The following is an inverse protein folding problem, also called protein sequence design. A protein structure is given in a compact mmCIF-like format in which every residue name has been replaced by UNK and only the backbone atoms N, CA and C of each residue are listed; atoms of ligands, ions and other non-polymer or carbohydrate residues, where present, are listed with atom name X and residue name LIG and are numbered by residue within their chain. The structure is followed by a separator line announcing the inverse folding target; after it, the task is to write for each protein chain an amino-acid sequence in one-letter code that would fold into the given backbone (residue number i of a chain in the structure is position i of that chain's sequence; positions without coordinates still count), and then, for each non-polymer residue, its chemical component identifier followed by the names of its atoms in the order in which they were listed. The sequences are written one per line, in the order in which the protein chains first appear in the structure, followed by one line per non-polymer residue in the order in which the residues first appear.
data_IF_719965479867
#
_entry.id   IF_719965479867
#
_cell.length_a   1.000
_cell.length_b   1.000
_cell.length_c   1.000
_cell.angle_alpha   90.00
_cell.angle_beta   90.00
_cell.angle_gamma   90.00
#
_symmetry.space_group_name_H-M   'P 1'
#
loop_
_entity.id
_entity.type
_entity.pdbx_description
1 polymer ?
#
# COMPACT_ATOMS: atom_id res chain seq x y z
N UNK A 1 -22.21 -24.33 -1.67
CA UNK A 1 -22.82 -22.90 -2.51
C UNK A 1 -22.08 -22.05 -0.84
N UNK A 2 -22.75 -22.20 0.06
CA UNK A 2 -22.49 -21.85 1.19
C UNK A 2 -20.98 -21.33 1.80
N UNK A 3 -20.44 -22.83 1.67
CA UNK A 3 -18.49 -22.92 1.56
C UNK A 3 -17.56 -21.64 1.02
N UNK A 4 -18.46 -22.17 -0.25
CA UNK A 4 -17.59 -21.38 -1.34
C UNK A 4 -17.94 -19.43 -1.99
N UNK A 5 -18.61 -19.32 -1.19
CA UNK A 5 -19.20 -17.33 -0.86
C UNK A 5 -18.44 -17.50 0.25
N UNK A 6 -18.11 -18.29 1.74
CA UNK A 6 -17.27 -18.22 2.44
C UNK A 6 -15.78 -17.72 2.38
N UNK A 7 -15.32 -18.79 1.87
CA UNK A 7 -13.79 -18.70 1.28
C UNK A 7 -13.76 -18.08 0.51
N UNK A 8 -14.73 -17.40 -0.70
CA UNK A 8 -13.92 -17.07 -1.76
C UNK A 8 -14.09 -14.88 -1.00
N UNK A 9 -15.26 -14.63 0.02
CA UNK A 9 -15.12 -13.42 0.64
C UNK A 9 -14.08 -13.82 1.81
N UNK A 10 -13.49 -14.84 2.19
CA UNK A 10 -12.19 -14.44 3.10
C UNK A 10 -11.30 -14.46 2.42
N UNK A 11 -10.88 -15.18 0.82
CA UNK A 11 -9.75 -14.53 0.74
C UNK A 11 -9.44 -12.90 0.04
N UNK A 12 -11.13 -12.40 -0.31
CA UNK A 12 -11.05 -11.33 -0.72
C UNK A 12 -10.60 -10.62 0.43
N UNK A 13 -11.04 -10.52 1.24
CA UNK A 13 -10.48 -9.78 2.93
C UNK A 13 -9.15 -10.06 2.89
N UNK A 14 -8.76 -11.12 2.71
CA UNK A 14 -7.21 -11.41 2.87
C UNK A 14 -6.27 -10.68 2.36
N UNK A 15 -6.53 -11.04 1.17
CA UNK A 15 -5.68 -9.92 -0.24
C UNK A 15 -6.02 -8.52 -0.25
N UNK A 16 -7.21 -7.70 0.13
CA UNK A 16 -7.58 -6.63 0.52
C UNK A 16 -6.57 -6.33 1.57
N UNK A 17 -6.82 -6.75 2.87
CA UNK A 17 -5.39 -6.61 3.70
C UNK A 17 -4.09 -6.35 3.34
N UNK A 18 -3.86 -7.93 3.16
CA UNK A 18 -1.99 -7.84 2.06
C UNK A 18 -1.71 -6.90 1.70
N UNK A 19 -2.62 -6.59 0.64
CA UNK A 19 -2.28 -5.47 -0.15
C UNK A 19 -2.10 -3.54 0.45
N UNK A 20 -3.42 -4.00 0.97
CA UNK A 20 -2.97 -2.80 2.21
C UNK A 20 -2.04 -2.38 2.70
N UNK A 21 -1.91 -2.89 3.28
CA UNK A 21 -0.47 -2.85 4.39
C UNK A 21 0.99 -3.01 3.22
N UNK A 22 0.89 -3.63 2.26
CA UNK A 22 2.23 -3.31 1.41
C UNK A 22 2.35 -2.11 0.57
N UNK A 23 0.81 -1.92 -0.35
CA UNK A 23 1.51 0.04 -0.65
C UNK A 23 1.71 0.47 0.71
N UNK A 24 0.91 0.85 2.05
CA UNK A 24 1.36 1.17 3.09
C UNK A 24 2.66 1.29 3.33
N UNK A 25 3.27 0.15 3.63
CA UNK A 25 4.60 0.30 3.10
C UNK A 25 5.49 1.26 2.63
N UNK A 26 5.10 0.87 1.21
CA UNK A 26 6.13 2.32 0.41
C UNK A 26 5.60 3.64 0.69
N UNK A 27 4.39 3.69 0.70
CA UNK A 27 3.72 4.81 1.05
C UNK A 27 4.89 5.55 2.07
N UNK A 28 4.73 4.71 3.35
CA UNK A 28 5.50 5.26 4.68
C UNK A 28 6.62 6.17 4.27
N UNK A 29 7.04 4.62 3.76
CA UNK A 29 8.71 4.85 3.25
C UNK A 29 8.94 6.01 2.35
N UNK A 30 8.27 6.53 1.28
CA UNK A 30 8.33 7.48 0.13
C UNK A 30 8.38 8.60 1.12
N UNK A 31 7.27 8.88 1.77
CA UNK A 31 6.99 10.01 2.77
C UNK A 31 7.88 10.71 3.82
N UNK A 32 8.76 9.07 4.57
CA UNK A 32 9.86 9.47 5.28
C UNK A 32 11.04 10.36 4.82
N UNK A 33 11.36 9.79 3.54
CA UNK A 33 12.38 10.58 2.14
C UNK A 33 12.01 11.31 1.63
N UNK A 34 10.91 11.94 2.28
CA UNK A 34 10.54 13.41 1.51
C UNK A 34 10.00 13.22 -0.23
N UNK A 35 9.93 12.30 -0.46
CA UNK A 35 9.19 11.45 -1.67
C UNK A 35 7.91 11.90 -2.09
N UNK A 36 7.59 12.72 -3.18
CA UNK A 36 5.62 13.45 -3.36
C UNK A 36 5.37 12.53 -4.10
N UNK A 37 4.16 12.06 -3.43
CA UNK A 37 2.98 10.75 -3.53
C UNK A 37 2.02 11.40 -4.67
N UNK A 38 1.70 11.21 -5.17
CA UNK A 38 0.60 12.02 -5.97
C UNK A 38 -1.19 10.62 -6.01
N UNK A 39 -0.68 9.53 -5.47
CA UNK A 39 -1.98 8.86 -5.18
C UNK A 39 -1.86 7.52 -4.66
N UNK A 40 -2.62 6.99 -3.74
CA UNK A 40 -2.47 6.08 -2.67
C UNK A 40 -3.58 5.45 -3.73
N UNK A 41 -3.55 4.34 -3.78
CA UNK A 41 -5.29 3.61 -4.30
C UNK A 41 -4.81 2.20 -3.66
N UNK A 42 -5.95 2.02 -2.98
CA UNK A 42 -6.73 0.32 -2.78
C UNK A 42 -7.45 -0.29 -3.74
N UNK A 43 -7.16 -1.32 -4.15
CA UNK A 43 -7.58 -2.22 -5.45
C UNK A 43 -7.56 -0.87 -6.63
N UNK A 44 -7.88 -1.45 -7.78
CA UNK A 44 -7.95 -1.45 -9.54
C UNK A 44 -9.17 -1.42 -9.85
N UNK A 45 -8.83 -0.17 -11.18
CA UNK A 45 -10.63 0.33 -11.99
C UNK A 45 -11.08 1.60 -11.31
N UNK A 46 -12.20 1.22 -11.76
CA UNK A 46 -12.88 2.50 -11.65
C UNK A 46 -13.06 2.80 -9.96
N UNK A 47 -12.92 4.08 -9.57
CA UNK A 47 -12.35 4.59 -8.21
C UNK A 47 -13.90 4.64 -7.72
N UNK A 48 -14.29 4.09 -6.50
CA UNK A 48 -15.39 4.31 -6.21
C UNK A 48 -15.55 5.22 -4.84
N UNK A 49 -14.59 5.50 -4.49
CA UNK A 49 -14.51 6.67 -3.32
C UNK A 49 -12.70 7.21 -3.56
N UNK A 50 -13.05 8.90 -3.52
CA UNK A 50 -11.34 9.23 -3.86
C UNK A 50 -11.52 10.63 -2.92
N UNK A 51 -10.24 10.86 -2.27
CA UNK A 51 -10.05 12.06 -1.30
C UNK A 51 -8.97 12.71 -1.14
N UNK A 52 -8.74 14.06 -1.33
CA UNK A 52 -7.16 14.09 -1.73
C UNK A 52 -7.08 15.08 0.08
N UNK A 53 -5.98 15.09 0.29
CA UNK A 53 -5.54 14.55 2.03
C UNK A 53 -3.82 14.76 2.35
N UNK A 54 -3.54 15.64 3.16
CA UNK A 54 -2.56 16.17 3.58
C UNK A 54 -1.45 17.29 2.95
N UNK A 55 -0.48 17.86 3.04
CA UNK A 55 0.32 19.19 2.44
C UNK A 55 0.77 19.09 1.01
N UNK A 56 1.08 17.44 0.09
CA UNK A 56 0.88 17.16 -0.78
C UNK A 56 -0.17 16.96 -1.65
N UNK A 57 -1.61 17.09 -0.88
CA UNK A 57 -2.31 17.03 -1.46
C UNK A 57 -2.78 15.14 -2.36
N UNK A 58 -2.39 14.61 -1.51
CA UNK A 58 -2.01 13.27 -1.93
C UNK A 58 -3.33 12.74 -2.24
N UNK A 59 -4.18 11.83 -3.73
CA UNK A 59 -5.10 11.17 -3.62
C UNK A 59 -5.21 10.23 -3.38
N UNK A 60 -6.04 9.90 -2.22
CA UNK A 60 -6.38 8.39 -1.43
C UNK A 60 -7.87 8.32 -2.24
N UNK A 61 -7.37 6.64 -2.67
CA UNK A 61 -8.21 6.42 -3.86
C UNK A 61 -8.62 4.85 -3.20
N UNK A 62 -10.24 4.49 -3.28
CA UNK A 62 -10.46 3.08 -3.01
C UNK A 62 -11.56 2.72 -4.37
N UNK A 63 -11.02 1.58 -4.95
CA UNK A 63 -11.31 0.98 -6.28
C UNK A 63 -12.01 -0.36 -6.41
N UNK A 64 -13.06 -0.47 -7.47
CA UNK A 64 -13.57 -1.23 -7.32
C UNK A 64 -13.09 -2.93 -7.12
N UNK A 65 -12.18 -3.24 -7.92
CA UNK A 65 -11.83 -4.08 -7.84
C UNK A 65 -10.26 -4.50 -6.83
N UNK A 66 -10.84 -5.02 -5.37
CA UNK A 66 -9.50 -5.57 -4.49
C UNK A 66 -8.17 -6.34 -4.79
N UNK A 67 -7.91 -7.00 -5.63
CA UNK A 67 -6.93 -7.39 -6.18
C UNK A 67 -5.77 -6.82 -6.30
N UNK A 68 -5.41 -5.49 -6.00
CA UNK A 68 -4.09 -5.23 -5.29
C UNK A 68 -4.00 -3.32 -4.86
N UNK A 69 -3.27 -2.93 -5.59
CA UNK A 69 -3.10 -1.47 -5.58
C UNK A 69 -2.49 -0.25 -5.94
N UNK A 70 -2.06 0.34 -5.43
CA UNK A 70 -0.16 0.64 -5.74
C UNK A 70 -0.27 2.48 -5.36
N UNK A 71 0.85 2.69 -4.80
CA UNK A 71 1.61 4.15 -4.41
C UNK A 71 1.99 5.04 -5.93
N UNK A 72 1.86 6.04 -6.38
CA UNK A 72 2.18 6.59 -7.59
C UNK A 72 2.44 7.63 -6.68
N UNK A 73 4.07 7.71 -7.29
CA UNK A 73 5.14 8.66 -6.93
C UNK A 73 5.43 9.57 -7.94
N UNK A 74 6.02 11.20 -7.43
CA UNK A 74 6.55 12.00 -8.33
C UNK A 74 7.22 11.36 -9.28
N UNK A 75 7.41 11.22 -10.46
CA UNK A 75 8.81 10.29 -11.19
C UNK A 75 8.28 11.78 -12.53
N UNK A 76 9.94 12.44 -13.32
CA UNK A 76 9.84 13.05 -14.34
C UNK A 76 9.90 12.06 -15.07
N UNK A 77 9.74 10.85 -15.62
CA UNK A 77 9.34 9.71 -16.87
C UNK A 77 8.05 9.52 -16.86
N UNK A 78 7.07 10.24 -15.89
CA UNK A 78 5.65 10.10 -15.98
C UNK A 78 4.87 11.15 -16.48
N UNK A 79 5.65 12.30 -16.30
CA UNK A 79 5.02 13.52 -16.70
C UNK A 79 5.95 14.84 -16.81
N UNK A 80 5.77 15.84 -16.84
CA UNK A 80 6.41 17.36 -16.51
C UNK A 80 6.59 17.86 -14.81
N UNK A 81 7.68 17.90 -14.13
CA UNK A 81 7.74 18.07 -13.06
C UNK A 81 8.06 19.40 -12.89
N UNK A 82 7.57 20.48 -11.77
CA UNK A 82 7.97 21.52 -11.54
C UNK A 82 9.48 21.73 -11.12
N UNK A 83 10.11 22.77 -11.25
CA UNK A 83 11.57 22.76 -11.20
C UNK A 83 11.77 22.67 -9.76
N UNK A 84 10.51 23.01 -8.73
CA UNK A 84 11.19 22.97 -7.12
C UNK A 84 10.41 21.73 -6.77
N UNK A 85 9.98 20.97 -7.45
CA UNK A 85 9.86 19.77 -6.64
C UNK A 85 10.49 18.31 -7.14
N UNK A 86 11.71 18.42 -8.25
CA UNK A 86 12.17 17.72 -8.83
C UNK A 86 13.07 16.71 -7.80
N UNK A 87 13.48 17.75 -6.85
CA UNK A 87 14.26 16.99 -5.51
C UNK A 87 13.15 15.82 -4.81
N UNK A 88 12.18 16.42 -4.99
CA UNK A 88 11.13 15.09 -4.14
C UNK A 88 10.62 13.85 -5.60
N UNK A 89 11.13 13.98 -6.67
CA UNK A 89 10.79 12.66 -7.37
C UNK A 89 11.24 11.62 -7.35
N UNK A 90 10.97 10.21 -7.55
CA UNK A 90 11.09 9.06 -6.61
C UNK A 90 12.73 8.35 -7.90
N UNK A 91 12.57 9.11 -9.25
CA UNK A 91 13.98 8.94 -9.93
C UNK A 91 14.94 9.74 -9.78
N UNK A 92 14.92 10.46 -8.91
CA UNK A 92 16.09 11.63 -8.55
C UNK A 92 16.48 11.20 -7.35
N UNK A 93 15.76 10.26 -6.38
CA UNK A 93 16.19 10.06 -5.19
C UNK A 93 17.06 8.76 -5.37
N UNK A 94 18.72 8.75 -4.44
CA UNK A 94 19.77 7.96 -4.51
C UNK A 94 18.65 6.65 -4.96
N UNK A 95 20.24 5.34 -5.15
CA UNK A 95 19.48 4.05 -5.26
C UNK A 95 19.03 3.45 -3.62
N UNK A 96 20.23 4.05 -2.62
CA UNK A 96 19.70 3.43 -1.47
C UNK A 96 18.15 3.57 -0.77
N UNK A 97 17.79 4.98 -1.38
CA UNK A 97 16.06 5.44 -1.03
C UNK A 97 15.29 4.74 -2.00
N UNK A 98 15.43 4.46 -3.18
CA UNK A 98 15.16 3.86 -4.25
C UNK A 98 14.36 2.51 -3.66
N UNK A 99 15.53 1.57 -3.64
CA UNK A 99 15.44 0.43 -2.79
C UNK A 99 14.63 0.19 -1.46
N UNK A 100 15.06 0.96 -0.41
CA UNK A 100 14.34 0.99 0.35
C UNK A 100 12.85 1.01 0.37
N UNK A 101 12.52 2.04 -0.32
CA UNK A 101 10.80 2.29 -0.39
C UNK A 101 10.46 0.99 -1.64
N UNK A 102 11.10 0.17 -2.39
CA UNK A 102 10.53 -0.64 -2.96
C UNK A 102 10.61 -2.10 -2.29
N UNK A 103 11.65 -2.05 -1.20
CA UNK A 103 11.71 -3.26 -0.35
C UNK A 103 10.51 -3.35 0.95
N UNK A 104 10.03 -1.52 1.54
CA UNK A 104 9.38 -1.57 2.53
C UNK A 104 7.96 -2.39 2.18
N UNK A 105 7.16 -2.23 0.99
CA UNK A 105 5.87 -3.13 0.92
C UNK A 105 6.19 -4.44 1.46
N UNK A 106 7.02 -5.13 0.33
CA UNK A 106 7.32 -6.42 1.21
C UNK A 106 7.46 -6.45 2.70
N UNK A 107 8.34 -5.95 3.19
CA UNK A 107 8.82 -5.79 4.57
C UNK A 107 7.71 -5.25 5.37
N UNK A 108 6.85 -4.92 5.20
CA UNK A 108 5.71 -4.22 5.70
C UNK A 108 4.58 -5.47 5.96
N UNK A 109 4.52 -6.11 5.01
CA UNK A 109 3.28 -7.70 4.77
C UNK A 109 4.65 -8.65 5.73
N UNK A 110 5.74 -8.85 6.26
CA UNK A 110 6.17 -9.66 6.75
C UNK A 110 6.16 -9.07 8.35
N UNK A 111 6.08 -8.07 8.81
CA UNK A 111 5.95 -7.51 9.72
C UNK A 111 4.39 -7.62 9.76
N UNK A 112 3.50 -7.97 8.97
CA UNK A 112 1.84 -7.66 9.46
C UNK A 112 2.29 -9.46 9.74
N UNK A 113 2.70 -10.48 9.08
CA UNK A 113 2.37 -12.04 9.40
C UNK A 113 2.97 -12.04 10.82
N UNK A 114 3.94 -11.38 10.86
CA UNK A 114 4.48 -11.19 12.41
C UNK A 114 3.56 -11.22 13.55
N UNK A 115 2.92 -10.28 13.40
CA UNK A 115 1.78 -9.44 13.77
C UNK A 115 0.48 -10.35 14.16
N UNK A 116 -0.03 -10.48 12.95
CA UNK A 116 -0.61 -11.83 13.29
C UNK A 116 -0.73 -12.96 13.72
N UNK A 117 0.22 -13.44 13.41
CA UNK A 117 0.44 -14.78 14.04
C UNK A 117 0.72 -14.65 15.39
N UNK A 118 1.70 -13.73 16.22
CA UNK A 118 1.34 -13.36 17.42
C UNK A 118 -0.15 -13.00 17.90
N UNK A 119 -1.02 -12.44 17.36
CA UNK A 119 -2.22 -12.05 18.40
C UNK A 119 -2.60 -13.98 17.75
N UNK A 120 -2.61 -14.42 16.75
CA UNK A 120 -2.99 -15.55 16.94
C UNK A 120 -2.63 -16.71 18.28
N UNK A 121 -1.28 -16.55 18.22
CA UNK A 121 -0.87 -17.05 19.78
C UNK A 121 -1.45 -16.38 21.04
N UNK A 122 -1.63 -15.76 21.01
CA UNK A 122 -2.21 -14.69 21.94
C UNK A 122 -3.45 -15.11 22.35
N UNK A 123 -4.51 -14.86 21.71
CA UNK A 123 -5.66 -15.55 21.53
C UNK A 123 -6.13 -16.89 22.43
N UNK A 124 -4.95 -17.76 21.92
CA UNK A 124 -5.08 -19.13 21.98
C UNK A 124 -6.01 -19.40 20.90
N UNK A 125 -4.83 -20.41 20.34
CA UNK A 125 -5.94 -21.24 19.12
C UNK A 125 -6.90 -22.36 20.19
N UNK A 126 -7.86 -21.88 20.66
CA UNK A 126 -9.19 -22.16 21.37
C UNK A 126 -10.40 -23.42 20.36
N UNK A 127 -9.24 -23.97 19.91
CA UNK A 127 -9.63 -25.21 18.82
C UNK A 127 -8.93 -26.65 18.76
N UNK A 128 -7.83 -26.52 19.33
CA UNK A 128 -7.54 -27.75 19.70
C UNK A 128 -7.84 -28.47 21.11
N UNK A 129 -8.83 -29.01 21.43
CA UNK A 129 -9.53 -29.71 22.07
C UNK A 129 -10.93 -30.72 21.55
#
# INVERSE_FOLDING_TARGET
VSNFLYSAGGFIIAVGVLVTFHELGHFSVARLFGVKILRFSIGFGRPLWRRQYGVDQTEFVVSLIPLGGYVRMLDEREGEVAGMERDRAFNRQSLLIRSAIVVAGPFANFLLAALLYWIALVIGIAGFS
#
